data_IF_506013670009
#
_entry.id   IF_506013670009
#
_cell.length_a   1.000
_cell.length_b   1.000
_cell.length_c   1.000
_cell.angle_alpha   90.00
_cell.angle_beta   90.00
_cell.angle_gamma   90.00
#
_symmetry.space_group_name_H-M   'P 1'
#
loop_
_entity.id
_entity.type
_entity.pdbx_description
1 polymer ?
#
# COMPACT_ATOMS: atom_id res chain seq x y z
N UNK A 1 -16.41 -7.80 34.43
CA UNK A 1 -15.52 -8.49 34.02
C UNK A 1 -14.15 -7.79 34.33
N UNK A 2 -13.25 -8.31 35.32
CA UNK A 2 -12.15 -7.52 34.97
C UNK A 2 -10.53 -7.14 34.30
N UNK A 3 -11.03 -6.36 33.94
CA UNK A 3 -9.87 -5.91 32.62
C UNK A 3 -8.29 -6.23 33.22
N UNK A 4 -8.38 -5.20 34.43
CA UNK A 4 -6.87 -5.17 34.72
C UNK A 4 -6.16 -6.87 34.99
N UNK A 5 -6.88 -7.78 35.15
CA UNK A 5 -6.25 -9.36 34.95
C UNK A 5 -6.08 -9.93 33.60
N UNK A 6 -5.89 -8.99 32.56
CA UNK A 6 -5.81 -9.59 31.35
C UNK A 6 -4.56 -8.88 31.17
N UNK A 7 -2.82 -9.73 30.98
CA UNK A 7 -2.11 -9.82 30.68
C UNK A 7 -1.46 -10.51 29.52
N UNK A 8 -0.14 -9.79 29.00
CA UNK A 8 0.31 -10.74 27.89
C UNK A 8 0.85 -11.87 28.37
N UNK A 9 0.98 -12.67 27.72
CA UNK A 9 1.73 -14.48 27.67
C UNK A 9 3.25 -14.07 28.51
N UNK A 10 3.45 -14.62 29.76
CA UNK A 10 4.67 -14.66 30.39
C UNK A 10 5.57 -15.03 28.81
N UNK A 11 5.23 -16.10 27.81
CA UNK A 11 6.31 -16.36 26.63
C UNK A 11 5.52 -16.18 25.38
N UNK A 12 5.88 -15.47 24.84
CA UNK A 12 5.50 -15.40 23.35
C UNK A 12 6.58 -15.41 22.71
N UNK A 13 7.50 -16.86 22.07
CA UNK A 13 8.86 -17.00 21.13
C UNK A 13 8.98 -16.27 20.58
N UNK A 14 7.28 -16.27 19.68
CA UNK A 14 7.24 -15.96 18.10
C UNK A 14 7.33 -14.56 17.86
N UNK A 15 8.04 -14.03 16.65
CA UNK A 15 7.77 -12.44 16.56
C UNK A 15 6.79 -12.31 15.47
N UNK A 16 5.15 -11.56 16.34
CA UNK A 16 4.57 -11.08 15.29
C UNK A 16 4.70 -9.95 14.38
N UNK A 17 4.98 -10.19 13.19
CA UNK A 17 4.08 -8.75 12.68
C UNK A 17 3.24 -8.75 11.88
N UNK A 18 2.23 -7.52 11.96
CA UNK A 18 1.16 -7.31 10.82
C UNK A 18 1.07 -5.88 10.44
N UNK A 19 0.44 -6.23 9.43
CA UNK A 19 0.53 -5.88 8.47
C UNK A 19 -1.06 -4.65 8.57
N UNK A 20 -1.02 -3.32 8.90
CA UNK A 20 -1.62 -2.41 9.01
C UNK A 20 -1.55 -1.11 8.29
N UNK A 21 -2.14 -0.75 7.75
CA UNK A 21 -1.64 0.37 6.74
C UNK A 21 -3.19 1.49 7.24
N UNK A 22 -4.01 1.50 8.40
CA UNK A 22 -4.52 2.48 9.12
C UNK A 22 -3.68 3.16 9.94
N UNK A 23 -3.57 3.99 10.39
CA UNK A 23 -3.35 5.22 11.05
C UNK A 23 -4.18 5.03 12.68
N UNK A 24 -5.17 5.30 12.73
CA UNK A 24 -6.05 5.52 13.49
C UNK A 24 -6.13 4.55 15.00
N UNK A 25 -6.02 5.64 15.90
CA UNK A 25 -6.08 5.40 17.68
C UNK A 25 -6.96 4.25 17.87
N UNK A 26 -7.13 3.75 18.84
CA UNK A 26 -7.98 2.94 19.85
C UNK A 26 -9.36 3.53 20.06
N UNK A 27 -9.94 4.68 20.40
CA UNK A 27 -11.13 5.74 20.81
C UNK A 27 -10.30 6.88 20.27
N UNK A 28 -11.47 7.81 20.53
CA UNK A 28 -11.66 9.17 20.15
C UNK A 28 -12.68 9.39 18.77
N UNK A 29 -12.18 10.92 18.05
CA UNK A 29 -12.88 10.90 17.05
C UNK A 29 -11.93 10.63 15.85
N UNK A 30 -11.47 10.15 15.50
CA UNK A 30 -10.41 9.40 15.10
C UNK A 30 -10.44 7.76 15.16
N UNK A 31 -10.82 7.45 16.30
CA UNK A 31 -10.74 6.16 16.90
C UNK A 31 -11.35 4.93 15.64
N UNK A 32 -11.46 3.85 16.53
CA UNK A 32 -11.75 2.53 15.63
C UNK A 32 -13.03 3.24 15.32
N UNK A 33 -14.29 2.73 16.71
CA UNK A 33 -15.40 3.05 16.72
C UNK A 33 -16.17 4.51 15.88
N UNK A 34 -15.65 5.78 16.12
CA UNK A 34 -15.65 6.65 15.29
C UNK A 34 -15.63 6.43 13.82
N UNK A 35 -14.54 6.25 13.07
CA UNK A 35 -14.67 6.13 12.26
C UNK A 35 -15.02 4.88 10.99
N UNK A 36 -14.83 3.80 11.62
CA UNK A 36 -15.22 2.08 10.75
C UNK A 36 -16.44 1.75 11.56
N UNK A 37 -16.95 1.98 12.88
CA UNK A 37 -18.08 1.83 13.18
C UNK A 37 -19.58 2.25 12.22
N UNK A 38 -19.79 3.35 11.34
CA UNK A 38 -20.59 3.75 11.11
C UNK A 38 -20.62 2.61 9.43
N UNK A 39 -20.21 2.30 8.87
CA UNK A 39 -19.64 1.55 7.67
C UNK A 39 -20.30 0.07 7.87
N UNK A 40 -19.94 -0.26 9.40
CA UNK A 40 -20.08 -1.54 10.07
C UNK A 40 -21.99 -2.22 10.37
N UNK A 41 -22.56 -0.77 10.63
CA UNK A 41 -24.06 -0.72 11.01
C UNK A 41 -24.08 -0.11 12.31
N UNK A 42 -22.81 0.43 12.95
CA UNK A 42 -22.98 1.35 14.09
C UNK A 42 -23.99 2.34 14.19
N UNK A 43 -25.21 2.76 14.96
CA UNK A 43 -25.88 3.89 15.48
C UNK A 43 -24.75 5.05 16.07
N UNK A 44 -25.06 6.17 15.73
CA UNK A 44 -24.21 7.13 16.77
C UNK A 44 -24.47 6.62 18.11
N UNK A 45 -25.39 6.38 18.89
CA UNK A 45 -25.25 5.96 19.87
C UNK A 45 -24.36 4.54 20.23
N UNK A 46 -24.41 3.26 18.96
CA UNK A 46 -23.28 2.52 19.38
C UNK A 46 -22.07 2.85 19.38
N UNK A 47 -21.51 4.41 18.30
CA UNK A 47 -20.24 4.74 18.04
C UNK A 47 -19.68 5.08 20.02
N UNK A 48 -20.56 5.71 20.63
CA UNK A 48 -20.69 6.43 21.56
C UNK A 48 -20.12 5.37 23.07
N UNK A 49 -20.70 4.32 22.95
CA UNK A 49 -20.99 3.38 23.95
C UNK A 49 -19.42 2.70 23.39
N UNK A 50 -18.91 2.06 22.22
CA UNK A 50 -17.99 1.32 22.00
C UNK A 50 -16.78 2.24 21.74
N UNK A 51 -16.74 3.46 21.59
CA UNK A 51 -15.70 4.52 22.20
C UNK A 51 -15.28 4.68 23.29
N UNK A 52 -16.11 4.14 24.19
CA UNK A 52 -16.23 4.51 25.84
C UNK A 52 -15.70 3.14 26.35
N UNK A 53 -16.22 1.86 25.68
CA UNK A 53 -15.59 0.25 26.21
C UNK A 53 -14.08 0.54 25.22
N UNK A 54 -14.17 0.93 23.92
CA UNK A 54 -12.04 1.24 24.18
C UNK A 54 -11.30 1.32 24.35
N UNK A 55 -12.07 3.12 24.94
CA UNK A 55 -11.46 3.91 26.11
C UNK A 55 -11.16 3.44 27.53
N UNK A 56 -12.52 2.56 28.07
CA UNK A 56 -12.07 1.65 29.30
C UNK A 56 -10.98 0.65 29.02
N UNK A 57 -11.39 -0.48 28.12
CA UNK A 57 -10.18 -1.19 27.72
C UNK A 57 -8.53 -0.76 27.91
N UNK A 58 -8.27 0.10 26.91
CA UNK A 58 -7.12 0.93 26.62
C UNK A 58 -6.19 1.13 27.79
N UNK A 59 -7.28 2.16 28.62
CA UNK A 59 -6.84 2.54 29.88
C UNK A 59 -6.46 1.67 30.85
N UNK A 60 -7.39 0.28 31.09
CA UNK A 60 -7.14 -0.05 31.88
C UNK A 60 -5.79 -1.51 31.87
N UNK A 61 -5.77 -1.45 30.65
CA UNK A 61 -4.98 -2.49 29.69
C UNK A 61 -3.38 -2.39 29.89
N UNK A 62 -3.65 -1.44 29.06
CA UNK A 62 -2.12 -0.95 28.35
C UNK A 62 -1.69 0.52 27.93
N UNK A 63 -2.13 1.22 29.46
CA UNK A 63 -1.97 3.05 29.13
C UNK A 63 -0.55 3.26 28.11
N UNK A 64 -1.47 4.15 27.40
CA UNK A 64 0.01 4.31 26.50
C UNK A 64 0.09 3.37 25.24
N UNK A 65 -0.47 2.34 24.91
CA UNK A 65 -0.67 2.26 23.34
C UNK A 65 -1.75 2.26 22.45
N UNK A 66 -3.15 2.89 23.22
CA UNK A 66 -3.93 3.21 22.89
C UNK A 66 -4.08 4.45 21.67
N UNK A 67 -3.25 5.13 21.73
CA UNK A 67 -2.59 6.35 20.80
C UNK A 67 -1.64 6.09 19.85
N UNK A 68 -1.57 4.54 19.56
CA UNK A 68 -0.41 3.98 18.74
C UNK A 68 -1.09 4.35 17.44
N UNK A 69 -0.38 4.62 16.30
CA UNK A 69 -0.97 4.50 15.16
C UNK A 69 -1.58 3.13 15.02
N UNK A 70 -2.50 2.82 14.00
CA UNK A 70 -3.07 1.26 14.22
C UNK A 70 -3.69 0.50 14.87
N UNK A 71 -3.33 1.20 16.54
CA UNK A 71 -3.96 0.66 17.58
C UNK A 71 -6.01 0.07 17.45
N UNK A 72 -6.19 1.45 16.50
CA UNK A 72 -7.56 0.98 16.11
C UNK A 72 -7.88 0.38 14.53
N UNK A 73 -7.11 -0.35 14.22
CA UNK A 73 -6.87 -1.38 13.16
C UNK A 73 -8.02 -2.25 13.66
N UNK A 74 -9.11 -2.88 12.74
CA UNK A 74 -10.06 -3.89 12.58
C UNK A 74 -10.58 -4.13 14.14
N UNK A 75 -11.31 -2.34 14.58
CA UNK A 75 -11.85 -2.44 15.76
C UNK A 75 -11.27 -2.40 17.02
N UNK A 76 -9.64 -2.14 17.10
CA UNK A 76 -9.14 -2.46 18.22
C UNK A 76 -8.30 -3.73 18.46
N UNK A 77 -8.62 -4.60 17.48
CA UNK A 77 -7.09 -5.72 17.35
C UNK A 77 -6.14 -5.45 17.40
N UNK A 78 -5.97 -4.44 16.60
CA UNK A 78 -4.30 -3.59 16.20
C UNK A 78 -3.87 -3.38 18.23
N UNK A 79 -4.90 -2.40 18.33
CA UNK A 79 -4.04 -2.56 20.11
C UNK A 79 -4.01 -3.66 20.61
N UNK A 80 -5.36 -4.47 20.45
CA UNK A 80 -5.07 -6.01 21.34
C UNK A 80 -3.58 -6.56 21.00
N UNK A 81 -3.02 -6.71 19.80
CA UNK A 81 -1.46 -7.21 19.28
C UNK A 81 -0.95 -6.92 19.69
N UNK A 82 -0.80 -5.15 19.90
CA UNK A 82 0.37 -4.70 20.58
C UNK A 82 0.44 -4.64 22.01
N UNK A 83 -0.82 -5.06 22.96
CA UNK A 83 -0.52 -5.05 24.31
C UNK A 83 -0.24 -6.33 24.68
N UNK A 84 -0.83 -7.42 24.07
CA UNK A 84 -1.27 -8.35 24.30
C UNK A 84 -0.06 -9.73 23.89
N UNK A 85 0.10 -9.23 22.46
CA UNK A 85 1.13 -10.12 21.75
C UNK A 85 2.60 -9.12 21.37
N UNK A 86 2.79 -8.42 21.99
CA UNK A 86 4.05 -7.95 21.80
C UNK A 86 4.14 -7.38 20.63
N UNK A 87 3.49 -7.07 18.93
CA UNK A 87 3.24 -7.52 17.55
C UNK A 87 3.66 -6.13 17.20
N UNK A 88 4.63 -6.08 16.20
CA UNK A 88 5.19 -5.06 15.77
C UNK A 88 4.06 -4.92 14.40
N UNK A 89 3.00 -3.82 14.39
CA UNK A 89 2.47 -3.01 13.19
C UNK A 89 3.39 -2.45 12.34
N UNK A 90 3.19 -2.58 10.80
CA UNK A 90 4.07 -2.65 9.76
C UNK A 90 3.29 -2.00 8.63
N UNK A 91 3.40 -1.03 7.73
CA UNK A 91 2.83 -1.50 6.42
C UNK A 91 2.83 -1.94 5.72
N UNK A 92 1.67 -2.96 5.22
CA UNK A 92 1.48 -3.77 4.83
C UNK A 92 2.23 -4.43 3.51
N UNK A 93 2.77 -2.98 2.37
CA UNK A 93 3.78 -3.43 1.36
C UNK A 93 4.93 -3.31 2.03
N UNK A 94 5.41 -2.67 3.02
CA UNK A 94 6.87 -3.19 3.28
C UNK A 94 6.97 -4.46 4.20
N UNK A 95 5.38 -4.89 4.83
CA UNK A 95 5.86 -6.31 5.68
C UNK A 95 6.18 -7.64 4.46
N UNK A 96 5.05 -7.07 3.26
CA UNK A 96 5.41 -8.04 2.13
C UNK A 96 6.53 -8.02 1.48
N UNK A 97 7.56 -6.72 0.55
CA UNK A 97 7.95 -6.84 0.26
C UNK A 97 9.51 -7.49 1.13
N UNK A 98 9.84 -7.50 2.89
CA UNK A 98 10.65 -7.80 2.91
C UNK A 98 10.47 -9.69 3.19
N UNK A 99 9.20 -9.85 3.25
CA UNK A 99 8.98 -11.50 3.30
C UNK A 99 9.24 -12.17 1.96
N UNK A 100 9.06 -11.94 1.02
CA UNK A 100 9.44 -11.74 -0.46
C UNK A 100 11.14 -11.42 -0.73
N UNK A 101 11.71 -11.15 0.21
CA UNK A 101 13.06 -10.64 -0.29
C UNK A 101 13.22 -9.42 -1.78
N UNK A 102 12.31 -8.39 -1.60
CA UNK A 102 11.58 -7.75 -2.92
C UNK A 102 13.20 -6.92 -2.70
N UNK A 103 13.99 -6.37 -2.13
CA UNK A 103 15.33 -5.45 -2.41
C UNK A 103 16.14 -6.25 -2.91
N UNK A 104 16.33 -7.39 -2.40
CA UNK A 104 17.23 -8.52 -3.12
C UNK A 104 16.81 -8.69 -4.62
N UNK A 105 15.54 -9.09 -5.12
CA UNK A 105 15.66 -9.74 -6.24
C UNK A 105 15.57 -7.70 -7.19
N UNK A 106 15.45 -6.69 -6.74
CA UNK A 106 15.23 -5.15 -7.20
C UNK A 106 16.89 -5.17 -7.45
N UNK A 107 17.63 -5.21 -6.09
CA UNK A 107 19.53 -5.31 -6.24
C UNK A 107 20.30 -5.79 -7.55
N UNK A 108 19.54 -7.12 -7.81
CA UNK A 108 19.84 -8.21 -8.85
C UNK A 108 19.51 -7.99 -9.98
N UNK A 109 18.51 -6.89 -10.28
CA UNK A 109 17.74 -6.99 -11.62
C UNK A 109 18.38 -5.57 -12.28
N UNK A 110 18.09 -5.75 -13.97
CA UNK A 110 18.66 -4.50 -14.39
C UNK A 110 16.93 -3.67 -14.80
N UNK A 111 16.12 -3.89 -15.03
CA UNK A 111 14.96 -3.68 -15.20
C UNK A 111 13.82 -3.86 -14.11
N UNK A 112 12.80 -3.11 -13.42
CA UNK A 112 12.26 -3.96 -12.64
C UNK A 112 10.73 -3.42 -13.67
N UNK A 113 9.56 -3.98 -13.68
CA UNK A 113 8.47 -4.14 -14.20
C UNK A 113 7.27 -3.93 -13.03
N UNK A 114 6.89 -3.30 -12.86
CA UNK A 114 5.21 -3.02 -11.81
C UNK A 114 3.65 -2.43 -12.71
N UNK A 115 2.68 -2.87 -12.33
CA UNK A 115 1.29 -2.50 -12.69
C UNK A 115 0.56 -2.84 -11.25
N UNK A 116 -0.74 -2.08 -11.74
CA UNK A 116 -1.51 -1.78 -11.13
C UNK A 116 -3.00 -1.55 -12.05
N UNK A 117 -4.41 -1.85 -11.90
CA UNK A 117 -5.51 -1.88 -12.78
C UNK A 117 -6.03 -0.36 -13.07
N UNK A 118 -5.56 0.80 -12.17
CA UNK A 118 -5.90 2.21 -12.46
C UNK A 118 -4.53 2.76 -11.43
N UNK A 119 -3.66 3.84 -11.81
CA UNK A 119 -2.85 4.82 -11.42
C UNK A 119 -3.09 6.70 -11.56
N UNK A 120 -3.67 6.97 -10.81
CA UNK A 120 -4.21 7.98 -10.38
C UNK A 120 -3.87 9.13 -8.88
N UNK A 121 -3.95 10.18 -9.13
CA UNK A 121 -3.31 11.38 -7.76
C UNK A 121 -2.64 10.68 -6.61
N UNK A 122 -4.17 9.20 -6.38
CA UNK A 122 -3.92 8.51 -4.96
C UNK A 122 -2.56 7.30 -5.11
N UNK A 123 -2.51 6.94 -5.99
CA UNK A 123 -0.87 5.99 -6.35
C UNK A 123 0.48 6.42 -5.67
N UNK A 124 0.20 7.44 -5.52
CA UNK A 124 1.93 7.71 -4.90
C UNK A 124 1.50 7.84 -3.22
N UNK A 125 0.38 7.83 -2.82
CA UNK A 125 0.06 7.71 -1.29
C UNK A 125 0.33 6.28 -0.88
N UNK A 126 1.10 5.51 -1.50
CA UNK A 126 1.16 4.09 -0.40
C UNK A 126 0.60 3.00 -1.33
N UNK A 127 -0.07 3.28 -2.64
CA UNK A 127 -0.42 1.65 -3.37
C UNK A 127 1.06 0.44 -3.63
N UNK A 128 0.73 -0.68 -3.85
CA UNK A 128 2.19 -1.26 -4.29
C UNK A 128 3.10 -0.83 -4.93
N UNK A 129 2.30 -0.52 -6.06
CA UNK A 129 3.11 0.01 -7.70
C UNK A 129 4.11 1.42 -6.90
N UNK A 130 4.03 2.15 -5.98
CA UNK A 130 4.62 3.60 -5.79
C UNK A 130 5.49 3.19 -5.23
N UNK A 131 5.16 1.62 -4.27
CA UNK A 131 5.97 1.17 -2.89
C UNK A 131 6.99 0.65 -3.69
N UNK A 132 7.23 0.01 -4.92
CA UNK A 132 8.01 -0.79 -5.64
C UNK A 132 8.63 0.04 -6.48
N UNK A 133 7.90 1.51 -7.40
CA UNK A 133 9.11 2.74 -7.37
C UNK A 133 9.83 2.92 -6.77
N UNK A 134 9.50 3.45 -5.37
CA UNK A 134 10.08 4.20 -4.46
C UNK A 134 11.60 3.07 -4.14
N UNK A 135 11.43 1.78 -4.00
CA UNK A 135 12.10 0.89 -3.73
C UNK A 135 13.42 1.09 -5.06
N UNK A 136 13.22 0.89 -6.00
CA UNK A 136 13.93 0.65 -7.37
C UNK A 136 14.52 1.99 -7.34
N UNK A 137 14.05 3.31 -7.52
CA UNK A 137 14.79 4.34 -7.42
C UNK A 137 15.72 5.18 -6.24
N UNK A 138 15.91 4.37 -4.73
CA UNK A 138 16.72 4.39 -3.70
C UNK A 138 17.46 2.84 -3.76
N UNK A 139 17.73 2.19 -4.76
CA UNK A 139 18.50 1.35 -5.32
C UNK A 139 19.29 1.73 -6.77
N UNK A 140 18.47 3.02 -7.29
CA UNK A 140 19.46 2.93 -8.55
C UNK A 140 18.89 2.27 -9.78
N UNK A 141 17.52 1.62 -9.42
CA UNK A 141 17.03 0.86 -10.60
C UNK A 141 16.27 1.13 -11.55
N UNK A 142 16.34 0.97 -12.73
CA UNK A 142 15.04 1.64 -13.24
C UNK A 142 13.96 0.76 -13.12
N UNK A 143 12.65 1.59 -12.84
CA UNK A 143 11.31 0.93 -13.14
C UNK A 143 10.25 1.07 -13.69
N UNK A 144 9.42 0.35 -14.50
CA UNK A 144 8.40 0.41 -15.44
C UNK A 144 7.25 0.18 -14.60
N UNK A 145 5.76 1.06 -14.70
CA UNK A 145 4.57 0.96 -14.37
C UNK A 145 3.63 1.06 -15.59
N UNK A 146 3.46 -0.54 -15.71
CA UNK A 146 2.28 -1.06 -16.65
C UNK A 146 0.96 -0.87 -16.16
N UNK A 147 0.17 0.49 -16.62
CA UNK A 147 -1.29 0.18 -15.07
C UNK A 147 -2.21 -0.19 -16.79
N UNK A 148 -3.33 -0.23 -15.82
CA UNK A 148 -4.41 -0.76 -16.73
C UNK A 148 -5.17 0.59 -18.00
N UNK A 149 -5.16 1.81 -16.90
CA UNK A 149 -5.40 3.14 -17.01
C UNK A 149 -4.58 4.15 -16.41
N UNK A 150 -4.34 5.05 -16.60
CA UNK A 150 -3.76 6.60 -16.23
C UNK A 150 -4.13 7.27 -15.94
N UNK A 151 -4.93 7.90 -14.90
CA UNK A 151 -5.15 9.49 -15.27
C UNK A 151 -4.57 10.48 -15.95
N UNK A 152 -5.26 11.56 -16.49
CA UNK A 152 -4.96 12.65 -17.14
C UNK A 152 -3.85 13.40 -16.00
N UNK A 153 -4.36 13.66 -14.99
CA UNK A 153 -3.22 14.88 -14.37
C UNK A 153 -2.13 13.94 -13.56
N UNK A 154 -1.94 12.42 -13.05
CA UNK A 154 -1.04 11.66 -13.07
C UNK A 154 0.04 11.17 -14.03
N UNK A 155 -0.68 11.21 -15.53
CA UNK A 155 0.24 11.49 -16.33
C UNK A 155 1.10 12.56 -16.69
N UNK A 156 0.18 14.03 -16.51
CA UNK A 156 1.18 15.27 -16.11
C UNK A 156 2.14 15.49 -15.32
N UNK A 157 1.72 14.60 -14.27
CA UNK A 157 2.78 15.17 -12.93
C UNK A 157 3.83 14.35 -12.67
N UNK A 158 4.11 12.57 -13.50
CA UNK A 158 4.62 11.78 -13.48
C UNK A 158 4.26 10.79 -12.14
N UNK A 159 4.72 9.15 -11.99
CA UNK A 159 4.82 8.92 -10.55
C UNK A 159 6.46 8.78 -10.12
N UNK A 160 6.21 9.38 -9.38
CA UNK A 160 8.05 9.38 -8.21
C UNK A 160 8.53 8.09 -8.20
N UNK A 161 9.96 7.92 -8.72
CA UNK A 161 10.50 6.91 -8.69
C UNK A 161 10.54 5.76 -10.13
N UNK A 162 9.27 6.29 -10.41
CA UNK A 162 9.03 5.58 -12.19
C UNK A 162 9.96 5.79 -13.29
N UNK A 163 10.45 5.45 -14.11
CA UNK A 163 11.23 5.84 -15.20
C UNK A 163 10.62 5.63 -16.44
N UNK A 164 9.27 4.87 -16.44
CA UNK A 164 8.48 5.23 -17.63
C UNK A 164 7.04 4.99 -16.46
N UNK A 165 5.67 5.25 -16.91
CA UNK A 165 4.57 5.24 -16.64
C UNK A 165 3.44 4.55 -17.69
N UNK A 166 3.18 3.68 -18.40
CA UNK A 166 2.83 3.50 -19.08
C UNK A 166 0.81 3.37 -18.88
N UNK A 167 -0.08 3.68 -19.72
CA UNK A 167 -1.24 2.81 -19.71
C UNK A 167 -1.07 1.48 -21.08
N UNK A 168 -1.64 0.28 -20.63
CA UNK A 168 -2.14 -1.00 -21.52
C UNK A 168 -3.07 -0.72 -22.11
N UNK A 169 -3.92 -0.18 -22.13
CA UNK A 169 -5.30 -0.11 -22.84
C UNK A 169 -5.72 1.05 -23.80
N UNK A 170 -5.76 0.82 -24.62
CA UNK A 170 -6.08 2.05 -25.23
C UNK A 170 -7.21 3.04 -25.25
N UNK A 171 -7.22 4.17 -24.87
CA UNK A 171 -8.16 5.28 -24.85
C UNK A 171 -9.79 4.85 -25.50
N UNK A 172 -9.74 4.74 -26.45
CA UNK A 172 -10.60 4.08 -27.60
C UNK A 172 -11.67 3.04 -26.82
N UNK A 173 -11.42 1.92 -25.78
CA UNK A 173 -11.70 0.70 -25.64
C UNK A 173 -12.69 1.25 -24.27
N UNK A 174 -13.74 1.16 -24.34
CA UNK A 174 -14.58 0.99 -22.73
C UNK A 174 -14.10 -0.06 -21.76
N UNK A 175 -14.33 0.05 -20.48
CA UNK A 175 -13.98 -0.72 -19.38
C UNK A 175 -14.30 -2.14 -19.41
N UNK A 176 -15.44 -2.83 -20.11
CA UNK A 176 -15.61 -4.20 -20.40
C UNK A 176 -14.76 -4.26 -21.35
N UNK A 177 -14.37 -3.60 -22.68
CA UNK A 177 -13.00 -4.14 -23.43
C UNK A 177 -12.04 -4.35 -23.06
N UNK A 178 -11.06 -3.03 -22.23
CA UNK A 178 -10.14 -3.14 -21.35
C UNK A 178 -9.85 -4.59 -20.67
N UNK A 179 -11.07 -4.89 -19.59
CA UNK A 179 -10.83 -5.76 -18.92
C UNK A 179 -11.03 -7.48 -19.57
N UNK A 180 -11.50 -7.48 -21.26
CA UNK A 180 -11.51 -8.25 -21.77
C UNK A 180 -10.01 -9.03 -22.01
N UNK A 181 -9.80 -7.27 -22.59
CA UNK A 181 -8.45 -7.74 -23.59
C UNK A 181 -7.47 -7.18 -22.89
N UNK A 182 -7.56 -6.71 -21.44
CA UNK A 182 -6.37 -6.80 -20.18
C UNK A 182 -4.65 -7.99 -21.15
N UNK A 183 -4.91 -9.34 -20.81
CA UNK A 183 -3.75 -9.84 -21.19
C UNK A 183 -3.33 -9.32 -22.55
N UNK A 184 -3.52 -9.21 -23.57
CA UNK A 184 -3.10 -8.94 -25.04
C UNK A 184 -2.59 -7.93 -24.92
N UNK A 185 -3.15 -6.86 -24.46
CA UNK A 185 -2.72 -5.24 -23.99
C UNK A 185 -1.61 -5.16 -23.09
N UNK A 186 -1.58 -6.23 -21.98
CA UNK A 186 -0.52 -5.80 -21.28
C UNK A 186 0.80 -6.57 -21.83
N UNK A 187 0.46 -7.99 -22.52
CA UNK A 187 1.74 -8.26 -23.46
C UNK A 187 2.55 -7.21 -24.33
N UNK A 188 1.83 -6.32 -25.20
CA UNK A 188 2.00 -5.58 -26.16
C UNK A 188 2.28 -4.55 -25.75
N UNK A 189 2.39 -3.78 -24.47
CA UNK A 189 2.81 -3.07 -23.59
C UNK A 189 3.88 -3.23 -23.33
N UNK A 190 4.32 -4.11 -22.60
CA UNK A 190 5.21 -4.78 -22.29
C UNK A 190 6.34 -4.72 -23.13
N UNK A 191 6.10 -5.90 -24.73
CA UNK A 191 6.95 -5.54 -25.30
C UNK A 191 7.98 -4.19 -26.12
N UNK A 192 6.72 -3.41 -26.07
CA UNK A 192 7.02 -2.18 -26.84
C UNK A 192 7.78 -1.74 -25.89
N UNK A 193 7.69 -1.55 -24.90
CA UNK A 193 8.59 -0.60 -23.34
C UNK A 193 9.91 -1.44 -23.17
N UNK A 194 9.98 -2.86 -23.19
CA UNK A 194 10.68 -3.15 -23.07
C UNK A 194 12.15 -3.36 -24.79
N UNK A 195 11.51 -2.99 -25.57
CA UNK A 195 11.94 -2.82 -26.58
C UNK A 195 13.00 -1.37 -26.56
N UNK A 196 12.03 -0.37 -26.08
CA UNK A 196 11.97 0.89 -25.96
C UNK A 196 13.74 1.20 -24.70
N UNK A 197 13.36 0.62 -23.49
CA UNK A 197 14.57 0.09 -22.49
C UNK A 197 16.02 -0.54 -23.14
N UNK A 198 15.66 -1.73 -24.01
CA UNK A 198 16.74 -2.02 -25.20
C UNK A 198 17.59 -1.59 -25.80
N UNK A 199 16.85 -0.40 -26.59
CA UNK A 199 17.34 0.16 -27.66
C UNK A 199 18.02 1.80 -26.75
N UNK A 200 17.64 2.52 -25.60
CA UNK A 200 17.68 3.53 -24.92
C UNK A 200 19.59 2.69 -24.30
N UNK A 201 19.53 1.68 -23.62
CA UNK A 201 20.56 0.93 -23.28
C UNK A 201 22.08 0.73 -24.36
N UNK A 202 21.57 0.56 -25.39
CA UNK A 202 22.51 0.39 -26.79
C UNK A 202 22.58 1.71 -27.05
N UNK A 203 22.19 2.71 -27.05
CA UNK A 203 22.74 4.05 -27.15
C UNK A 203 22.97 4.88 -26.16
N UNK A 204 23.37 4.43 -24.93
CA UNK A 204 24.50 5.46 -24.26
C UNK A 204 23.51 6.60 -23.42
N UNK A 205 21.98 6.31 -23.46
CA UNK A 205 21.38 7.44 -22.83
C UNK A 205 21.40 8.12 -21.53
N UNK A 206 21.08 8.96 -21.27
CA UNK A 206 21.60 8.91 -19.65
C UNK A 206 19.92 8.45 -18.78
N UNK A 207 19.81 8.26 -17.87
CA UNK A 207 19.28 7.62 -17.08
C UNK A 207 18.02 8.45 -16.58
N UNK A 208 17.49 9.48 -17.08
CA UNK A 208 16.66 10.27 -16.55
C UNK A 208 15.31 9.83 -16.89
N UNK A 209 13.86 10.55 -16.05
CA UNK A 209 12.59 9.53 -16.33
C UNK A 209 12.40 10.42 -17.43
N UNK A 210 12.03 9.40 -18.15
CA UNK A 210 11.09 9.73 -19.73
C UNK A 210 9.64 9.78 -19.65
N UNK A 211 9.03 10.77 -19.02
CA UNK A 211 7.35 10.88 -19.72
C UNK A 211 7.15 10.37 -21.14
N UNK A 212 6.55 9.09 -21.40
CA UNK A 212 6.80 9.26 -22.94
C UNK A 212 5.34 10.17 -23.09
N UNK A 213 5.68 11.23 -24.15
CA UNK A 213 3.85 11.71 -24.33
C UNK A 213 3.16 11.48 -25.63
N UNK A 214 2.55 9.46 -25.55
CA UNK A 214 1.60 9.48 -26.74
C UNK A 214 1.07 8.46 -26.73
N UNK A 215 0.05 8.16 -26.69
CA UNK A 215 -0.90 7.60 -27.73
C UNK A 215 -2.10 8.34 -27.60
N UNK A 216 -2.67 8.62 -28.69
CA UNK A 216 -3.47 9.04 -29.29
C UNK A 216 -4.40 7.20 -29.72
#
# INVERSE_FOLDING_TARGET
MNLARVHAPATLTIKLRVACDVRNPLYGTEGAAAVYGPQKGATSLDVAVLDEGLRHLGETTAPGLAARPGSGAAGGLGFGLQAFCNADLEPGAALIADIIGLNAAISNSDLILTGEGRSDTQTPNGKACAFVCARAAALDRPCVVLSGSVSDELRASGLPGATILRAISPASQSLAEQLRDTAVNLERATRDVVAECLQNQACGAPKGPRICPTNL
#
